data_IF_387793444645
#
_entry.id   IF_387793444645
#
_cell.length_a   1.000
_cell.length_b   1.000
_cell.length_c   1.000
_cell.angle_alpha   90.00
_cell.angle_beta   90.00
_cell.angle_gamma   90.00
#
_symmetry.space_group_name_H-M   'P 1'
#
loop_
_entity.id
_entity.type
_entity.pdbx_description
1 polymer ?
#
# COMPACT_ATOMS: atom_id res chain seq x y z
N UNK A 1 10.11 4.30 -7.49
CA UNK A 1 11.01 3.58 -6.26
C UNK A 1 11.41 2.17 -7.12
N UNK A 2 11.14 1.32 -7.65
CA UNK A 2 11.18 0.02 -8.58
C UNK A 2 12.18 0.18 -9.37
N UNK A 3 11.87 1.26 -10.69
CA UNK A 3 12.93 1.27 -11.50
C UNK A 3 14.30 1.93 -11.13
N UNK A 4 14.28 2.81 -9.97
CA UNK A 4 15.54 3.03 -9.43
C UNK A 4 16.27 1.67 -8.36
N UNK A 5 15.75 1.07 -7.85
CA UNK A 5 16.46 -0.72 -7.51
C UNK A 5 16.67 -1.41 -8.77
N UNK A 6 16.35 -1.36 -9.73
CA UNK A 6 16.20 -2.59 -10.36
C UNK A 6 17.84 -1.51 -11.54
N UNK A 7 17.50 -0.25 -12.07
CA UNK A 7 19.03 0.47 -12.39
C UNK A 7 20.36 0.82 -11.51
N UNK A 8 19.62 0.63 -10.15
CA UNK A 8 20.86 0.40 -9.23
C UNK A 8 21.64 -0.88 -9.12
N UNK A 9 20.81 -1.79 -9.26
CA UNK A 9 21.33 -3.40 -9.12
C UNK A 9 21.57 -3.28 -11.06
N UNK A 10 21.31 -3.37 -11.58
CA UNK A 10 21.90 -3.25 -13.18
C UNK A 10 22.65 -4.87 -13.25
N UNK A 11 21.06 -5.70 -13.35
CA UNK A 11 21.07 -7.14 -13.24
C UNK A 11 22.06 -8.23 -13.12
N UNK A 12 22.68 -7.42 -11.53
CA UNK A 12 23.95 -8.02 -11.12
C UNK A 12 25.19 -7.25 -11.08
N UNK A 13 25.49 -6.46 -12.01
CA UNK A 13 26.74 -5.44 -12.38
C UNK A 13 26.78 -4.15 -11.54
N UNK A 14 25.38 -3.63 -10.86
CA UNK A 14 26.04 -2.48 -10.15
C UNK A 14 25.92 -2.98 -8.34
N UNK A 15 24.98 -2.59 -7.71
CA UNK A 15 25.18 -2.28 -6.21
C UNK A 15 24.73 -3.27 -5.80
N UNK A 16 25.22 -3.55 -4.38
CA UNK A 16 24.85 -4.81 -4.02
C UNK A 16 23.31 -4.18 -3.47
N UNK A 17 22.56 -5.71 -3.07
CA UNK A 17 21.29 -5.46 -2.63
C UNK A 17 21.33 -4.62 -0.83
N UNK A 18 22.47 -4.53 -0.47
CA UNK A 18 22.64 -4.22 0.92
C UNK A 18 22.40 -3.12 0.61
N UNK A 19 23.68 -2.53 0.16
CA UNK A 19 24.30 -1.13 -0.56
C UNK A 19 23.02 -0.39 -1.13
N UNK A 20 22.19 -1.11 -2.26
CA UNK A 20 21.07 -0.39 -3.01
C UNK A 20 20.09 0.03 -1.55
N UNK A 21 19.71 -1.08 -0.47
CA UNK A 21 19.35 -0.60 0.70
C UNK A 21 19.49 0.56 1.83
N UNK A 22 20.65 0.91 1.69
CA UNK A 22 20.93 1.66 2.62
C UNK A 22 21.10 2.84 1.66
N UNK A 23 21.57 2.93 0.51
CA UNK A 23 21.32 4.49 -0.04
C UNK A 23 19.49 4.67 -0.22
N UNK A 24 18.90 3.88 -0.22
CA UNK A 24 17.01 4.48 -0.58
C UNK A 24 16.82 3.90 0.86
N UNK A 25 17.34 3.69 1.81
CA UNK A 25 17.09 3.92 3.25
C UNK A 25 15.60 2.86 3.48
N UNK A 26 15.84 1.93 2.70
CA UNK A 26 14.83 0.35 2.98
C UNK A 26 15.50 -0.41 3.23
N UNK A 27 14.62 -1.60 3.31
CA UNK A 27 15.00 -2.79 4.06
C UNK A 27 15.66 -3.56 2.26
N UNK A 28 16.95 -4.88 2.91
CA UNK A 28 17.18 -5.29 1.64
C UNK A 28 16.05 -6.36 1.56
N UNK A 29 15.07 -6.81 2.62
CA UNK A 29 13.76 -7.61 2.42
C UNK A 29 13.28 -6.72 1.34
N UNK A 30 12.97 -5.16 0.89
CA UNK A 30 12.30 -5.24 0.32
C UNK A 30 13.07 -4.65 -1.00
N UNK A 31 14.19 -4.41 -1.06
CA UNK A 31 14.97 -4.07 -2.47
C UNK A 31 14.85 -5.66 -3.24
N UNK A 32 14.97 -7.23 -2.02
CA UNK A 32 14.97 -8.52 -2.38
C UNK A 32 13.88 -8.71 -3.52
N UNK A 33 12.73 -8.24 -2.78
CA UNK A 33 11.60 -8.05 -3.15
C UNK A 33 11.16 -7.97 -4.78
N UNK A 34 11.47 -6.10 -5.11
CA UNK A 34 11.85 -5.85 -5.94
C UNK A 34 12.12 -6.20 -7.37
N UNK A 35 13.49 -6.72 -6.55
CA UNK A 35 14.30 -7.73 -7.72
C UNK A 35 13.82 -8.40 -8.27
N UNK A 36 12.75 -9.44 -7.63
CA UNK A 36 11.93 -10.53 -7.92
C UNK A 36 11.11 -10.54 -8.96
N UNK A 37 10.48 -9.20 -8.83
CA UNK A 37 9.00 -9.27 -9.08
C UNK A 37 8.96 -8.37 -10.41
N UNK A 38 7.94 -8.65 -11.13
CA UNK A 38 8.35 -7.68 -12.71
C UNK A 38 7.27 -6.60 -12.34
N UNK A 39 8.12 -5.63 -13.07
CA UNK A 39 7.55 -4.06 -12.81
C UNK A 39 6.68 -4.03 -13.49
N UNK A 40 5.75 -4.39 -14.10
CA UNK A 40 4.08 -4.41 -14.44
C UNK A 40 3.13 -4.75 -13.55
N UNK A 41 4.14 -5.99 -13.02
CA UNK A 41 2.85 -6.49 -12.02
C UNK A 41 2.87 -5.80 -10.74
N UNK A 42 3.79 -4.88 -10.28
CA UNK A 42 4.15 -3.99 -9.58
C UNK A 42 3.37 -2.74 -9.29
N UNK A 43 3.25 -2.28 -10.42
CA UNK A 43 2.71 -0.88 -11.35
C UNK A 43 1.07 -1.77 -11.00
N UNK A 44 0.73 -2.61 -11.77
CA UNK A 44 -0.71 -3.39 -11.70
C UNK A 44 -1.08 -3.13 -10.38
N UNK A 45 -0.31 -3.81 -9.52
CA UNK A 45 -0.91 -3.95 -7.96
C UNK A 45 -1.05 -2.66 -7.02
N UNK A 46 -0.09 -1.68 -7.76
CA UNK A 46 -0.30 -0.41 -7.01
C UNK A 46 -1.55 0.53 -7.79
N UNK A 47 -1.93 0.43 -8.79
CA UNK A 47 -2.47 1.06 -9.52
C UNK A 47 -4.02 0.75 -9.40
N UNK A 48 -3.99 -0.72 -8.99
CA UNK A 48 -5.44 -1.27 -8.11
C UNK A 48 -5.53 -1.05 -7.19
N UNK A 49 -5.20 0.30 -6.09
CA UNK A 49 -4.93 -0.07 -5.19
C UNK A 49 -7.19 0.42 -4.52
N UNK A 50 -7.77 0.47 -5.54
CA UNK A 50 -9.12 0.33 -4.93
C UNK A 50 -9.64 -0.88 -4.31
N UNK A 51 -8.95 -1.26 -3.30
CA UNK A 51 -9.18 -2.09 -2.38
C UNK A 51 -10.80 -1.63 -1.99
N UNK A 52 -11.55 -2.47 -2.07
CA UNK A 52 -13.13 -1.86 -1.32
C UNK A 52 -13.08 -2.35 -0.47
N UNK A 53 -13.25 -1.75 0.72
CA UNK A 53 -13.35 -1.50 2.27
C UNK A 53 -14.48 -2.12 2.46
N UNK A 54 -14.65 -3.33 3.52
CA UNK A 54 -16.13 -3.48 3.57
C UNK A 54 -16.81 -2.59 4.44
N UNK A 55 -16.29 -1.41 4.80
CA UNK A 55 -16.88 -0.20 4.83
C UNK A 55 -17.42 1.03 3.60
N UNK A 56 -16.91 0.40 2.96
CA UNK A 56 -17.36 0.96 1.62
C UNK A 56 -18.99 1.26 0.97
N UNK A 57 -19.37 -0.15 1.00
CA UNK A 57 -20.79 -0.28 1.09
C UNK A 57 -21.88 0.61 1.96
N UNK A 58 -21.87 0.69 3.20
CA UNK A 58 -21.94 1.51 4.15
C UNK A 58 -21.85 2.86 4.31
N UNK A 59 -20.77 3.40 3.49
CA UNK A 59 -20.30 4.67 3.95
C UNK A 59 -21.64 5.62 3.98
N UNK A 60 -22.84 5.62 3.03
CA UNK A 60 -23.88 6.78 2.95
C UNK A 60 -24.62 6.73 4.58
N UNK A 61 -24.46 5.44 4.96
CA UNK A 61 -25.44 5.16 6.44
C UNK A 61 -24.83 5.48 7.48
N UNK A 62 -23.47 5.20 7.40
CA UNK A 62 -22.43 5.82 8.71
C UNK A 62 -22.49 7.31 8.60
N UNK A 63 -22.34 7.66 7.27
CA UNK A 63 -22.45 9.69 6.65
C UNK A 63 -23.72 10.21 7.78
N UNK A 64 -24.88 9.54 7.27
CA UNK A 64 -26.04 10.20 7.63
C UNK A 64 -25.83 9.63 9.03
N UNK A 65 -25.95 8.59 9.96
CA UNK A 65 -25.98 8.41 11.53
C UNK A 65 -25.23 9.45 11.84
N UNK A 66 -24.14 9.71 11.74
CA UNK A 66 -23.22 10.54 12.21
C UNK A 66 -23.32 12.01 12.24
N UNK A 67 -24.15 12.55 11.17
CA UNK A 67 -25.28 13.85 10.93
C UNK A 67 -26.28 14.33 11.60
N UNK A 68 -26.67 12.62 11.81
CA UNK A 68 -28.29 13.12 12.32
C UNK A 68 -27.78 12.81 14.10
N UNK A 69 -26.87 12.34 14.74
CA UNK A 69 -26.35 11.70 16.18
C UNK A 69 -25.06 12.34 15.98
N UNK A 70 -24.26 13.28 16.28
CA UNK A 70 -23.16 13.83 16.13
C UNK A 70 -22.24 13.31 17.58
N UNK A 71 -22.13 13.20 18.37
CA UNK A 71 -22.12 12.35 19.66
C UNK A 71 -22.10 10.67 19.75
N UNK A 72 -22.21 9.98 18.38
CA UNK A 72 -23.03 8.71 18.23
C UNK A 72 -21.14 8.15 18.88
N UNK A 73 -21.44 6.88 19.45
CA UNK A 73 -20.22 6.47 19.32
C UNK A 73 -19.49 5.29 18.16
N UNK A 74 -18.54 5.07 18.07
CA UNK A 74 -17.97 4.23 16.78
C UNK A 74 -18.91 2.62 17.30
N UNK A 75 -18.57 2.03 18.51
CA UNK A 75 -19.63 0.74 18.80
C UNK A 75 -21.00 0.79 18.67
N UNK A 76 -21.83 2.10 18.50
CA UNK A 76 -23.13 2.38 18.42
C UNK A 76 -23.28 2.27 16.48
N UNK A 77 -22.59 2.89 16.00
CA UNK A 77 -22.62 2.50 14.18
C UNK A 77 -21.88 1.54 14.01
N UNK A 78 -21.27 0.74 14.66
CA UNK A 78 -20.93 -0.37 14.40
C UNK A 78 -22.27 -1.63 14.51
N UNK A 79 -22.97 -1.72 15.77
CA UNK A 79 -23.96 -2.47 15.68
C UNK A 79 -25.40 -2.07 14.76
N UNK A 80 -25.31 -1.14 13.98
CA UNK A 80 -26.08 -0.77 13.19
C UNK A 80 -25.96 -1.37 11.80
N UNK A 81 -24.88 -1.51 11.66
CA UNK A 81 -24.34 -2.15 9.83
C UNK A 81 -24.24 -3.40 10.38
#
# INVERSE_FOLDING_TARGET
MIHKIKALHDDGQGLSIRAIGQELGISRNTVRKYLRQDVATIEAAQSSREREKKLDAHRDYIVHLLRTFPRLSSVKVARKL
#
